data_IF_463787230811
#
_entry.id   IF_463787230811
#
_cell.length_a   1.000
_cell.length_b   1.000
_cell.length_c   1.000
_cell.angle_alpha   90.00
_cell.angle_beta   90.00
_cell.angle_gamma   90.00
#
_symmetry.space_group_name_H-M   'P 1'
#
loop_
_entity.id
_entity.type
_entity.pdbx_description
1 polymer ?
#
# COMPACT_ATOMS: atom_id res chain seq x y z
N UNK A 1 73.23 -4.25 32.35
CA UNK A 1 74.05 -5.48 31.75
C UNK A 1 73.61 -6.54 32.42
N UNK A 2 72.87 -6.95 31.98
CA UNK A 2 72.85 -9.00 31.81
C UNK A 2 72.72 -9.04 33.27
N UNK A 3 71.40 -10.22 33.94
CA UNK A 3 71.04 -10.87 33.48
C UNK A 3 69.50 -11.38 33.95
N UNK A 4 68.70 -12.49 33.53
CA UNK A 4 67.52 -12.73 33.81
C UNK A 4 68.04 -14.35 34.27
N UNK A 5 67.22 -14.89 35.50
CA UNK A 5 66.40 -15.83 34.97
C UNK A 5 64.91 -15.97 35.54
N UNK A 6 64.19 -16.49 35.29
CA UNK A 6 62.66 -16.85 35.72
C UNK A 6 62.86 -18.49 36.47
N UNK A 7 61.92 -18.31 37.12
CA UNK A 7 60.94 -19.48 37.48
C UNK A 7 60.01 -19.45 38.49
N UNK A 8 58.87 -19.84 38.55
CA UNK A 8 57.76 -21.25 38.73
C UNK A 8 56.95 -20.87 40.56
N UNK A 9 55.71 -21.03 40.10
CA UNK A 9 54.55 -21.25 40.83
C UNK A 9 54.60 -21.10 42.24
N UNK A 10 53.29 -20.16 42.58
CA UNK A 10 52.76 -20.81 43.62
C UNK A 10 51.13 -20.61 43.46
N UNK A 11 50.72 -21.89 43.54
CA UNK A 11 49.07 -22.41 43.84
C UNK A 11 48.74 -21.22 44.71
N UNK A 12 47.37 -20.89 44.79
CA UNK A 12 46.23 -20.31 45.71
C UNK A 12 44.98 -19.62 45.39
N UNK A 13 44.01 -21.00 45.36
CA UNK A 13 42.59 -20.97 45.42
C UNK A 13 42.06 -19.83 46.30
N UNK A 14 40.82 -18.80 45.42
CA UNK A 14 40.34 -17.92 46.82
C UNK A 14 39.10 -18.42 45.97
N UNK A 15 38.16 -18.54 46.34
CA UNK A 15 36.13 -18.17 45.99
C UNK A 15 36.39 -17.17 46.67
N UNK A 16 35.67 -16.44 45.53
CA UNK A 16 34.56 -14.95 46.18
C UNK A 16 33.54 -15.14 44.84
N UNK A 17 32.08 -14.85 45.71
CA UNK A 17 30.87 -15.09 44.73
C UNK A 17 30.30 -14.01 44.45
N UNK A 18 29.70 -14.29 43.69
CA UNK A 18 28.51 -13.20 43.25
C UNK A 18 28.41 -12.14 41.97
N UNK A 19 27.45 -12.76 41.23
CA UNK A 19 27.39 -11.53 39.81
C UNK A 19 26.79 -12.53 38.56
N UNK A 20 25.88 -13.10 38.89
CA UNK A 20 25.10 -12.92 37.50
C UNK A 20 24.70 -12.03 37.00
N UNK A 21 25.28 -11.29 36.04
CA UNK A 21 24.99 -10.12 35.04
C UNK A 21 24.23 -10.80 34.06
N UNK A 22 23.22 -11.51 33.72
CA UNK A 22 22.10 -11.45 32.92
C UNK A 22 21.75 -10.42 33.19
N UNK A 23 20.82 -9.58 31.67
CA UNK A 23 20.40 -9.47 30.85
C UNK A 23 20.97 -8.02 30.12
N UNK A 24 20.59 -7.51 29.03
CA UNK A 24 19.45 -7.44 28.27
C UNK A 24 20.21 -7.30 26.57
N UNK A 25 20.00 -8.44 25.80
CA UNK A 25 19.80 -8.43 24.42
C UNK A 25 18.18 -8.02 23.81
N UNK A 26 18.42 -6.73 23.91
CA UNK A 26 16.93 -5.68 23.33
C UNK A 26 16.70 -6.20 21.82
N UNK A 27 16.02 -7.31 22.03
CA UNK A 27 15.94 -7.45 20.19
C UNK A 27 14.09 -6.53 19.69
N UNK A 28 15.20 -5.69 19.08
CA UNK A 28 13.84 -4.77 18.14
C UNK A 28 13.34 -5.43 17.58
N UNK A 29 12.34 -5.58 17.62
CA UNK A 29 11.08 -6.19 16.95
C UNK A 29 10.72 -5.06 16.11
N UNK A 30 11.95 -5.33 14.68
CA UNK A 30 11.11 -5.02 13.47
C UNK A 30 9.47 -5.32 12.95
N UNK A 31 8.85 -4.45 13.58
CA UNK A 31 7.14 -4.83 12.82
C UNK A 31 7.06 -5.10 11.41
N UNK A 32 7.60 -6.56 11.28
CA UNK A 32 7.61 -7.13 9.55
C UNK A 32 6.04 -6.46 9.50
N UNK A 33 6.08 -5.30 8.44
CA UNK A 33 5.17 -5.11 7.75
C UNK A 33 4.85 -5.88 6.36
N UNK A 34 3.87 -6.53 6.49
CA UNK A 34 3.15 -7.81 5.64
C UNK A 34 3.14 -7.00 4.65
N UNK A 35 4.24 -7.09 3.72
CA UNK A 35 4.09 -6.34 2.30
C UNK A 35 3.97 -7.36 1.42
N UNK A 36 2.54 -7.44 0.63
CA UNK A 36 1.80 -8.22 -0.15
C UNK A 36 1.89 -7.84 -1.65
N UNK A 37 2.69 -8.61 -2.15
CA UNK A 37 3.09 -8.12 -4.00
C UNK A 37 1.53 -8.71 -4.81
N UNK A 38 0.78 -7.04 -4.77
CA UNK A 38 -0.81 -7.41 -5.69
C UNK A 38 -0.53 -7.02 -6.75
N UNK A 39 -0.26 -8.12 -7.95
CA UNK A 39 -0.09 -8.60 -9.20
C UNK A 39 -1.38 -7.66 -10.15
N UNK A 40 -2.59 -7.80 -9.53
CA UNK A 40 -3.92 -7.05 -10.28
C UNK A 40 -3.90 -5.88 -10.11
N UNK A 41 -3.13 -4.97 -9.04
CA UNK A 41 -3.17 -3.46 -9.07
C UNK A 41 -1.83 -2.71 -9.48
N UNK A 42 -1.13 -3.13 -9.95
CA UNK A 42 -0.42 -2.76 -11.36
C UNK A 42 -1.20 -2.61 -12.56
N UNK A 43 -1.55 -1.16 -12.46
CA UNK A 43 -2.25 -0.17 -13.55
C UNK A 43 -1.36 -0.77 -14.67
N UNK A 44 -1.88 -1.41 -15.78
CA UNK A 44 -0.93 -2.09 -16.93
C UNK A 44 -1.57 -0.54 -18.17
N UNK A 45 -0.48 0.49 -18.65
CA UNK A 45 -0.40 1.42 -19.10
C UNK A 45 -1.33 1.01 -20.59
N UNK A 46 -0.83 0.07 -21.09
CA UNK A 46 -1.54 -0.18 -22.60
C UNK A 46 -2.70 -0.52 -22.89
N UNK A 47 -3.58 -0.50 -22.51
CA UNK A 47 -5.09 -0.37 -22.56
C UNK A 47 -6.27 0.73 -22.58
N UNK A 48 -6.95 0.88 -23.23
CA UNK A 48 -8.04 2.03 -23.05
C UNK A 48 -8.33 2.24 -22.19
N UNK A 49 -8.55 3.09 -21.43
CA UNK A 49 -9.22 4.24 -19.94
C UNK A 49 -10.82 4.53 -20.70
N UNK A 50 -11.91 4.04 -20.25
CA UNK A 50 -13.39 4.34 -20.65
C UNK A 50 -13.63 4.42 -19.04
N UNK A 51 -14.22 5.82 -18.90
CA UNK A 51 -15.22 6.82 -17.91
C UNK A 51 -16.21 7.17 -18.03
N UNK A 52 -17.37 6.57 -17.43
CA UNK A 52 -18.85 6.72 -17.55
C UNK A 52 -19.05 7.30 -16.54
N UNK A 53 -19.71 8.57 -16.42
CA UNK A 53 -20.47 9.61 -15.24
C UNK A 53 -22.05 9.90 -16.02
N UNK A 54 -22.25 10.56 -14.42
CA UNK A 54 -23.79 11.11 -14.81
C UNK A 54 -23.78 12.77 -15.60
N UNK A 55 -22.22 13.36 -15.22
CA UNK A 55 -21.75 15.02 -15.28
C UNK A 55 -20.31 14.43 -15.12
N UNK A 56 -20.10 15.36 -16.98
CA UNK A 56 -18.81 16.17 -16.76
C UNK A 56 -18.55 17.37 -16.50
N UNK A 57 -17.90 17.99 -15.73
CA UNK A 57 -17.18 19.34 -15.95
C UNK A 57 -15.71 19.71 -15.94
N UNK A 58 -15.26 20.18 -17.00
CA UNK A 58 -14.16 20.34 -17.91
C UNK A 58 -13.46 22.11 -16.82
N UNK A 59 -12.48 21.87 -16.15
CA UNK A 59 -12.14 23.02 -15.57
C UNK A 59 -10.29 23.24 -16.22
N UNK A 60 -10.35 24.14 -17.27
CA UNK A 60 -9.52 23.87 -18.18
C UNK A 60 -8.38 24.70 -17.50
N UNK A 61 -8.77 26.57 -16.89
CA UNK A 61 -8.22 27.15 -16.29
C UNK A 61 -7.23 26.52 -14.95
N UNK A 62 -8.36 25.49 -14.34
CA UNK A 62 -7.75 24.96 -13.21
C UNK A 62 -6.99 23.68 -13.41
N UNK A 63 -6.54 23.42 -14.69
CA UNK A 63 -6.36 21.62 -15.56
C UNK A 63 -6.78 20.55 -14.67
N UNK A 64 -8.20 20.87 -14.44
CA UNK A 64 -8.90 19.41 -13.49
C UNK A 64 -10.00 19.30 -14.37
N UNK A 65 -10.50 17.62 -14.65
CA UNK A 65 -11.81 17.55 -15.04
C UNK A 65 -12.49 16.68 -13.65
N UNK A 66 -13.69 17.09 -13.75
CA UNK A 66 -14.91 16.33 -12.57
C UNK A 66 -16.06 15.68 -13.02
N UNK A 67 -16.00 14.31 -12.70
CA UNK A 67 -17.20 13.42 -12.81
C UNK A 67 -17.71 13.29 -11.58
N UNK A 68 -19.13 13.02 -11.69
CA UNK A 68 -20.10 13.68 -10.46
C UNK A 68 -21.22 12.43 -11.34
N UNK A 69 -21.56 11.35 -10.34
CA UNK A 69 -22.37 10.51 -10.27
C UNK A 69 -22.12 9.52 -10.95
N UNK A 70 -22.32 8.07 -10.34
CA UNK A 70 -22.06 7.17 -10.80
C UNK A 70 -21.31 6.45 -11.57
N UNK A 71 -19.63 7.20 -11.17
CA UNK A 71 -18.33 7.01 -11.82
C UNK A 71 -17.89 5.88 -11.90
N UNK A 72 -17.59 5.71 -13.36
CA UNK A 72 -17.52 4.07 -13.80
C UNK A 72 -16.34 4.43 -14.52
N UNK A 73 -14.80 3.59 -13.99
CA UNK A 73 -13.39 3.51 -14.81
C UNK A 73 -13.13 2.26 -15.10
N UNK A 74 -13.19 1.85 -16.24
CA UNK A 74 -12.66 0.56 -16.65
C UNK A 74 -11.44 0.52 -17.95
N UNK A 75 -10.56 -0.02 -17.18
CA UNK A 75 -9.05 -0.39 -18.42
C UNK A 75 -8.45 -1.71 -18.25
N UNK A 76 -8.78 -2.57 -19.37
CA UNK A 76 -8.32 -4.08 -19.29
C UNK A 76 -9.75 -5.00 -18.12
N UNK A 77 -8.87 -5.50 -17.07
CA UNK A 77 -9.49 -5.92 -15.99
C UNK A 77 -9.83 -5.34 -14.85
N UNK A 78 -9.39 -4.35 -15.05
CA UNK A 78 -9.51 -2.97 -13.99
C UNK A 78 -11.04 -2.54 -13.86
N UNK A 79 -11.65 -2.62 -12.95
CA UNK A 79 -12.85 -1.85 -12.91
C UNK A 79 -12.69 -0.63 -11.81
N UNK A 80 -12.97 0.99 -11.67
CA UNK A 80 -12.98 1.37 -10.49
C UNK A 80 -14.58 2.19 -10.58
N UNK A 81 -15.25 2.33 -9.23
CA UNK A 81 -16.19 2.82 -9.40
C UNK A 81 -15.88 3.69 -8.25
N UNK A 82 -16.96 4.86 -8.16
CA UNK A 82 -17.08 6.41 -7.02
C UNK A 82 -18.45 6.79 -7.46
N UNK A 83 -18.74 7.75 -6.34
CA UNK A 83 -19.83 9.05 -6.68
C UNK A 83 -19.47 9.91 -7.25
N UNK A 84 -18.01 10.26 -7.14
CA UNK A 84 -17.45 11.42 -7.69
C UNK A 84 -15.77 11.05 -8.07
N UNK A 85 -14.94 11.51 -9.20
CA UNK A 85 -13.76 11.39 -9.66
C UNK A 85 -13.84 12.94 -10.36
N UNK A 86 -12.39 13.49 -10.09
CA UNK A 86 -11.59 14.62 -10.21
C UNK A 86 -10.22 14.19 -10.91
N UNK A 87 -10.25 14.52 -11.88
CA UNK A 87 -8.87 14.27 -12.95
C UNK A 87 -8.02 15.18 -12.97
N UNK A 88 -6.64 15.21 -12.68
CA UNK A 88 -5.92 16.35 -12.18
C UNK A 88 -4.84 15.88 -13.14
N UNK A 89 -4.95 17.15 -14.27
CA UNK A 89 -3.69 16.95 -15.54
C UNK A 89 -2.76 17.89 -15.52
N UNK A 90 -1.19 18.00 -16.11
CA UNK A 90 -0.19 19.08 -15.90
C UNK A 90 -0.93 20.17 -17.33
N UNK A 91 -0.48 21.13 -16.84
CA UNK A 91 -1.01 22.49 -17.56
C UNK A 91 -0.23 22.27 -18.45
N UNK A 92 -0.90 22.17 -20.01
CA UNK A 92 -0.13 22.22 -21.30
C UNK A 92 -0.07 20.99 -21.67
N UNK A 93 -0.14 19.70 -21.03
CA UNK A 93 0.00 18.46 -21.83
C UNK A 93 -1.42 17.93 -21.94
N UNK A 94 -2.23 19.03 -22.93
CA UNK A 94 -3.32 18.38 -23.26
C UNK A 94 -4.58 18.06 -21.95
N UNK A 95 -5.75 18.26 -22.85
CA UNK A 95 -6.93 17.86 -21.90
C UNK A 95 -7.21 16.59 -21.80
N UNK A 96 -8.46 16.05 -21.53
CA UNK A 96 -8.65 14.82 -20.89
C UNK A 96 -9.67 14.74 -22.93
N UNK A 97 -9.78 15.71 -23.44
CA UNK A 97 -10.84 15.58 -24.23
C UNK A 97 -10.10 15.49 -25.21
N UNK A 98 -8.66 15.67 -25.77
CA UNK A 98 -7.57 15.55 -26.12
C UNK A 98 -7.08 13.96 -26.49
N UNK A 99 -7.36 13.17 -25.14
CA UNK A 99 -6.86 11.60 -25.56
C UNK A 99 -5.73 11.52 -25.70
N UNK A 100 -4.82 12.87 -25.04
CA UNK A 100 -3.47 13.07 -24.68
C UNK A 100 -3.14 13.53 -23.45
N UNK A 101 -3.77 13.53 -22.61
CA UNK A 101 -3.92 14.09 -21.53
C UNK A 101 -2.52 13.96 -20.11
N UNK A 102 -1.95 14.36 -19.89
CA UNK A 102 -0.93 14.07 -18.99
C UNK A 102 -1.52 14.26 -17.83
N UNK A 103 -1.96 13.49 -17.14
CA UNK A 103 -2.84 12.92 -15.97
C UNK A 103 -1.52 12.81 -15.09
N UNK A 104 -1.90 14.12 -14.08
CA UNK A 104 -0.98 13.71 -12.57
C UNK A 104 -1.35 12.71 -11.72
N UNK A 105 -2.62 13.05 -11.17
CA UNK A 105 -3.61 13.04 -10.35
C UNK A 105 -5.40 12.53 -10.37
N UNK A 106 -5.59 11.38 -9.97
CA UNK A 106 -7.31 10.52 -9.79
C UNK A 106 -7.46 11.02 -8.13
N UNK A 107 -8.32 11.77 -7.95
CA UNK A 107 -9.08 11.74 -6.50
C UNK A 107 -10.64 11.03 -7.11
N UNK A 108 -10.90 10.49 -5.99
CA UNK A 108 -12.22 9.70 -5.90
C UNK A 108 -12.79 9.83 -4.43
N UNK A 109 -13.92 9.79 -4.89
CA UNK A 109 -14.79 10.06 -3.37
C UNK A 109 -16.26 9.30 -3.19
N UNK A 110 -16.71 9.59 -2.17
CA UNK A 110 -18.51 9.21 -2.20
C UNK A 110 -18.56 7.34 -2.67
N UNK A 111 -17.85 6.68 -1.51
CA UNK A 111 -17.97 4.93 -2.02
C UNK A 111 -17.05 4.55 -2.96
N UNK A 112 -15.56 4.15 -2.46
CA UNK A 112 -14.97 4.48 -4.04
C UNK A 112 -14.83 2.45 -3.80
N UNK A 113 -14.61 1.63 -5.00
CA UNK A 113 -15.00 0.52 -4.87
C UNK A 113 -13.69 0.55 -6.04
N UNK A 114 -12.51 -0.47 -6.15
CA UNK A 114 -11.94 -1.17 -6.99
C UNK A 114 -12.01 -2.81 -7.04
N UNK A 115 -11.67 -3.16 -8.43
CA UNK A 115 -11.50 -4.37 -8.46
C UNK A 115 -10.99 -4.98 -10.06
N UNK A 116 -9.99 -5.89 -9.64
CA UNK A 116 -8.88 -6.23 -10.63
C UNK A 116 -8.60 -7.84 -10.28
N UNK A 117 -9.20 -8.00 -11.51
CA UNK A 117 -9.22 -9.81 -11.53
C UNK A 117 -9.95 -10.41 -10.37
N UNK A 118 -9.10 -11.02 -9.10
CA UNK A 118 -9.45 -11.66 -8.22
C UNK A 118 -9.40 -10.59 -6.66
N UNK A 119 -8.45 -9.44 -7.13
CA UNK A 119 -8.57 -8.48 -5.94
C UNK A 119 -9.58 -7.29 -5.86
N UNK A 120 -10.51 -7.13 -5.33
CA UNK A 120 -11.18 -6.38 -4.37
C UNK A 120 -10.61 -5.03 -3.57
N UNK A 121 -10.45 -3.78 -3.51
CA UNK A 121 -10.92 -3.16 -2.23
C UNK A 121 -11.99 -2.03 -2.32
N UNK A 122 -12.09 -1.85 -1.55
CA UNK A 122 -13.06 -0.78 -1.19
C UNK A 122 -13.21 0.24 0.16
N UNK A 123 -13.21 1.55 -0.31
CA UNK A 123 -13.22 2.52 0.61
C UNK A 123 -13.97 3.91 0.29
N UNK A 124 -13.81 4.75 1.08
CA UNK A 124 -14.62 6.33 1.41
C UNK A 124 -14.09 6.83 0.63
N UNK A 125 -12.88 7.04 0.49
CA UNK A 125 -12.00 7.77 -0.39
C UNK A 125 -10.37 7.59 -1.32
N UNK A 126 -10.14 7.38 -2.26
CA UNK A 126 -8.99 7.47 -2.43
C UNK A 126 -8.55 8.15 -3.56
N UNK A 127 -7.01 8.01 -3.58
CA UNK A 127 -6.54 8.85 -4.63
C UNK A 127 -4.91 8.06 -5.26
N UNK A 128 -4.92 8.09 -6.64
CA UNK A 128 -4.30 7.40 -7.35
C UNK A 128 -3.24 8.72 -8.32
N UNK A 129 -2.08 8.53 -8.02
CA UNK A 129 -1.01 9.53 -8.11
C UNK A 129 -0.26 8.67 -9.26
N UNK A 130 -0.19 9.16 -10.33
CA UNK A 130 0.36 8.66 -11.57
C UNK A 130 2.41 8.95 -11.52
N UNK A 131 2.18 9.47 -10.95
CA UNK A 131 3.32 10.33 -11.12
C UNK A 131 4.64 9.82 -10.29
N UNK A 132 4.05 9.21 -9.07
CA UNK A 132 4.48 8.33 -7.34
C UNK A 132 4.12 7.20 -8.10
N UNK A 133 3.24 6.08 -8.57
CA UNK A 133 2.81 5.43 -9.47
C UNK A 133 2.22 4.80 -7.98
N UNK A 134 1.33 5.43 -7.29
CA UNK A 134 0.57 5.04 -5.89
C UNK A 134 -0.92 5.05 -5.65
N UNK A 135 -1.35 4.49 -5.30
CA UNK A 135 -2.87 3.94 -4.79
C UNK A 135 -3.19 4.31 -3.38
N UNK A 136 -3.63 5.11 -3.21
CA UNK A 136 -3.85 5.78 -1.48
C UNK A 136 -5.63 5.55 -1.14
N UNK A 137 -6.36 4.58 -0.71
CA UNK A 137 -7.46 4.42 -0.59
C UNK A 137 -8.20 4.26 1.51
N UNK A 138 -8.52 5.53 1.77
CA UNK A 138 -8.84 5.87 2.95
C UNK A 138 -10.65 5.78 3.62
N UNK A 139 -11.05 5.77 4.33
CA UNK A 139 -11.78 5.54 5.04
C UNK A 139 -11.75 5.15 6.60
N UNK A 140 -13.21 5.34 7.51
CA UNK A 140 -13.30 4.69 8.64
C UNK A 140 -13.49 3.04 8.87
N UNK A 141 -13.60 2.61 7.45
CA UNK A 141 -13.33 0.64 7.10
C UNK A 141 -13.10 0.88 5.25
N UNK A 142 -11.30 0.29 5.58
CA UNK A 142 -10.85 -0.13 3.69
C UNK A 142 -10.92 -1.33 4.26
N UNK A 143 -11.73 -2.07 3.12
CA UNK A 143 -11.87 -3.81 3.01
C UNK A 143 -10.97 -3.75 1.74
N UNK A 144 -9.56 -4.71 2.10
CA UNK A 144 -8.98 -5.59 0.43
C UNK A 144 -9.57 -7.12 1.18
N UNK A 145 -9.84 -7.65 -0.37
CA UNK A 145 -10.11 -8.83 -0.31
C UNK A 145 -9.58 -9.60 -1.88
N UNK A 146 -8.62 -10.85 -1.21
CA UNK A 146 -8.54 -11.42 -2.65
C UNK A 146 -9.10 -12.58 -2.31
N UNK A 147 -9.91 -13.36 -3.36
CA UNK A 147 -10.35 -14.14 -3.75
C UNK A 147 -11.20 -14.53 -2.14
N UNK A 148 -11.29 -15.29 -1.57
CA UNK A 148 -11.98 -15.64 -0.31
C UNK A 148 -11.38 -14.70 1.27
N UNK A 149 -10.15 -14.54 1.06
CA UNK A 149 -9.36 -13.83 1.85
C UNK A 149 -9.45 -12.28 2.28
N UNK A 150 -9.65 -11.71 3.14
CA UNK A 150 -10.52 -10.37 3.34
C UNK A 150 -9.82 -9.38 4.18
N UNK A 151 -9.29 -8.47 4.43
CA UNK A 151 -8.30 -7.59 5.16
C UNK A 151 -8.81 -6.68 5.24
N UNK A 152 -9.22 -5.84 6.70
CA UNK A 152 -9.42 -4.77 7.02
C UNK A 152 -8.66 -3.78 8.09
N UNK A 153 -8.95 -2.67 7.20
CA UNK A 153 -8.05 -1.20 7.99
C UNK A 153 -9.11 -0.12 8.02
N UNK A 154 -8.17 1.09 7.96
CA UNK A 154 -8.25 1.77 7.38
C UNK A 154 -7.88 3.01 6.32
N UNK A 155 -6.91 2.36 6.10
CA UNK A 155 -6.06 3.13 4.97
C UNK A 155 -5.53 1.85 4.27
N UNK A 156 -5.20 1.84 2.91
CA UNK A 156 -4.41 1.01 1.99
C UNK A 156 -3.66 1.55 1.06
N UNK A 157 -2.42 2.04 1.11
CA UNK A 157 -1.39 1.75 0.15
C UNK A 157 -0.77 0.76 -0.62
N UNK A 158 -0.77 1.14 -1.86
CA UNK A 158 -0.32 0.34 -2.76
C UNK A 158 0.36 1.20 -3.87
N UNK A 159 1.53 0.20 -3.96
CA UNK A 159 2.55 0.84 -5.33
C UNK A 159 2.52 -0.05 -6.57
N UNK A 160 2.09 0.94 -7.43
CA UNK A 160 1.63 0.37 -8.91
C UNK A 160 3.01 -0.52 -9.46
N UNK A 161 4.15 -0.12 -8.98
CA UNK A 161 5.17 -0.44 -9.70
C UNK A 161 5.27 -1.91 -9.60
N UNK A 162 5.55 -2.15 -7.74
CA UNK A 162 6.11 -3.49 -7.20
C UNK A 162 4.55 -4.12 -7.55
N UNK A 163 3.16 -3.86 -7.08
CA UNK A 163 2.32 -4.25 -6.65
C UNK A 163 2.24 -4.30 -4.82
N UNK A 164 3.23 -3.83 -4.32
CA UNK A 164 3.12 -3.91 -2.80
C UNK A 164 2.06 -3.10 -2.24
N UNK A 165 1.38 -3.74 -1.29
CA UNK A 165 0.18 -3.20 -0.88
C UNK A 165 0.78 -3.68 1.12
N UNK A 166 -0.37 -2.03 1.47
CA UNK A 166 0.45 -2.13 3.01
C UNK A 166 -1.07 -1.36 3.70
N UNK A 167 -1.93 -2.27 4.43
CA UNK A 167 -3.00 -1.87 4.81
C UNK A 167 -2.54 -1.54 6.47
N UNK A 168 -3.09 -0.05 7.05
CA UNK A 168 -2.76 0.87 8.08
C UNK A 168 -3.95 0.47 8.98
N UNK A 169 -4.16 0.52 10.13
CA UNK A 169 -4.79 0.51 11.11
C UNK A 169 -5.46 1.61 12.00
N UNK A 170 -4.76 2.71 11.42
CA UNK A 170 -5.08 4.31 11.86
C UNK A 170 -5.70 4.13 13.26
N UNK A 171 -4.49 3.48 14.11
CA UNK A 171 -4.99 3.54 15.60
C UNK A 171 -6.09 2.68 16.24
N UNK A 172 -6.26 1.73 15.51
CA UNK A 172 -7.01 0.26 15.65
C UNK A 172 -6.22 -0.83 15.25
N UNK A 173 -7.03 -1.65 15.02
CA UNK A 173 -6.37 -3.16 14.43
C UNK A 173 -6.73 -3.30 13.55
N UNK A 174 -5.67 -4.07 12.24
CA UNK A 174 -5.55 -4.71 11.42
C UNK A 174 -6.59 -6.15 11.46
N UNK A 175 -7.35 -6.17 10.56
CA UNK A 175 -7.95 -7.55 10.97
C UNK A 175 -8.28 -8.60 9.75
N UNK A 176 -7.96 -9.66 9.80
CA UNK A 176 -7.35 -10.55 8.41
C UNK A 176 -8.28 -11.50 8.86
N UNK A 177 -9.29 -12.10 7.54
CA UNK A 177 -10.10 -13.49 7.79
C UNK A 177 -9.11 -14.18 6.76
N UNK A 178 -8.39 -15.29 6.57
CA UNK A 178 -7.92 -15.90 6.16
C UNK A 178 -9.48 -17.44 5.55
N UNK A 179 -9.62 -17.89 4.36
CA UNK A 179 -10.17 -19.18 4.24
C UNK A 179 -9.52 -20.16 4.30
N UNK A 180 -9.40 -21.24 5.12
CA UNK A 180 -8.34 -22.18 5.13
C UNK A 180 -8.51 -22.90 3.42
N UNK A 181 -9.91 -22.81 2.74
CA UNK A 181 -10.02 -23.73 2.04
C UNK A 181 -8.89 -22.58 0.49
N UNK A 182 -8.30 -21.70 0.81
CA UNK A 182 -7.78 -20.65 0.11
C UNK A 182 -5.93 -21.03 0.39
N UNK A 183 -5.44 -21.77 1.36
CA UNK A 183 -4.10 -22.57 1.26
C UNK A 183 -3.98 -23.23 -0.13
N UNK A 184 -3.78 -23.21 -1.09
CA UNK A 184 -3.04 -24.10 -2.40
C UNK A 184 -2.40 -25.16 -1.13
N UNK A 185 -3.13 -26.17 -0.94
CA UNK A 185 -2.43 -27.75 -1.35
C UNK A 185 -1.80 -28.05 -2.26
N UNK A 186 -0.61 -27.80 -2.55
CA UNK A 186 0.54 -28.27 -3.23
C UNK A 186 0.66 -29.81 -2.61
#
# INVERSE_FOLDING_TARGET
MSVKPAALFRISAALAVAGLGASLIASAAFAQATSSRMQGLQLSNDQPIQIESDKLEIKDPESKAIFTGNVKVVQGTTTLQAGNMTVFYKAGGGSVTSGNADIDRIEVNNKVFLSSGTQQATGESGIVNLTNQTIVLKGEKVVLSEGKNVFVGCQLNVQMNTGEAQLDACGGRVQIQLDPQSRKTN
#
